data_IF_068143939564
#
_entry.id   IF_068143939564
#
_cell.length_a   1.000
_cell.length_b   1.000
_cell.length_c   1.000
_cell.angle_alpha   90.00
_cell.angle_beta   90.00
_cell.angle_gamma   90.00
#
_symmetry.space_group_name_H-M   'P 1'
#
loop_
_entity.id
_entity.type
_entity.pdbx_description
1 polymer ?
#
# COMPACT_ATOMS: atom_id res chain seq x y z
N UNK A 1 -1.93 -21.73 -29.87
CA UNK A 1 -1.68 -20.44 -29.46
C UNK A 1 -3.07 -19.76 -29.53
N UNK A 2 -3.84 -19.65 -30.45
CA UNK A 2 -5.04 -19.07 -30.52
C UNK A 2 -5.94 -19.35 -29.82
N UNK A 3 -6.30 -20.95 -29.10
CA UNK A 3 -7.21 -21.30 -28.54
C UNK A 3 -7.01 -21.32 -27.02
N UNK A 4 -5.41 -20.69 -27.08
CA UNK A 4 -5.45 -20.50 -25.53
C UNK A 4 -5.44 -19.42 -25.43
N UNK A 5 -5.34 -18.44 -26.56
CA UNK A 5 -5.53 -16.84 -25.84
C UNK A 5 -7.27 -16.93 -25.80
N UNK A 6 -8.35 -17.31 -27.02
CA UNK A 6 -9.05 -17.23 -26.63
C UNK A 6 -9.89 -17.66 -25.19
N UNK A 7 -9.41 -19.16 -24.99
CA UNK A 7 -9.94 -19.20 -23.48
C UNK A 7 -9.34 -18.36 -22.29
N UNK A 8 -8.35 -18.06 -22.29
CA UNK A 8 -7.62 -17.05 -21.22
C UNK A 8 -8.57 -15.44 -21.48
N UNK A 9 -9.08 -15.78 -22.81
CA UNK A 9 -9.97 -13.97 -22.68
C UNK A 9 -11.45 -14.53 -22.35
N UNK A 10 -11.80 -15.63 -21.71
CA UNK A 10 -13.08 -16.03 -21.60
C UNK A 10 -12.99 -16.32 -20.43
N UNK A 11 -11.38 -16.68 -19.34
CA UNK A 11 -11.98 -16.57 -18.30
C UNK A 11 -11.68 -14.64 -17.34
N UNK A 12 -12.72 -15.05 -16.37
CA UNK A 12 -13.13 -13.26 -15.93
C UNK A 12 -11.64 -13.22 -15.08
N UNK A 13 -10.79 -12.18 -16.09
CA UNK A 13 -10.03 -11.11 -15.14
C UNK A 13 -10.08 -10.40 -13.97
N UNK A 14 -9.48 -10.95 -12.80
CA UNK A 14 -9.59 -10.63 -11.60
C UNK A 14 -10.33 -9.05 -11.88
N UNK A 15 -11.49 -8.76 -11.16
CA UNK A 15 -12.10 -7.14 -11.00
C UNK A 15 -10.90 -6.36 -9.85
N UNK A 16 -10.73 -5.42 -10.57
CA UNK A 16 -10.11 -3.92 -9.51
C UNK A 16 -10.63 -4.16 -8.74
N UNK A 17 -10.10 -4.13 -6.86
CA UNK A 17 -10.43 -4.25 -6.13
C UNK A 17 -11.40 -3.34 -5.57
N UNK A 18 -12.76 -3.49 -4.91
CA UNK A 18 -13.82 -2.34 -4.94
C UNK A 18 -12.95 -1.62 -3.57
N UNK A 19 -11.92 -0.62 -4.11
CA UNK A 19 -11.54 0.26 -2.51
C UNK A 19 -12.17 1.10 -2.06
N UNK A 20 -13.29 1.48 -2.52
CA UNK A 20 -14.28 2.44 -1.42
C UNK A 20 -14.87 1.54 -0.70
N UNK A 21 -15.67 0.13 -0.89
CA UNK A 21 -16.33 -0.26 -0.17
C UNK A 21 -14.97 -0.88 1.13
N UNK A 22 -14.15 -1.31 0.68
CA UNK A 22 -13.29 -1.65 1.76
C UNK A 22 -12.92 -0.78 2.75
N UNK A 23 -12.45 0.67 2.27
CA UNK A 23 -12.47 1.90 3.04
C UNK A 23 -13.79 2.34 3.97
N UNK A 24 -14.75 1.76 3.60
CA UNK A 24 -16.07 2.59 4.18
C UNK A 24 -16.22 1.73 5.52
N UNK A 25 -15.44 0.30 5.49
CA UNK A 25 -15.90 -1.13 6.74
C UNK A 25 -14.70 -0.27 7.91
N UNK A 26 -13.52 0.71 7.68
CA UNK A 26 -12.56 0.88 8.45
C UNK A 26 -13.05 2.51 9.28
N UNK A 27 -12.39 2.04 10.29
CA UNK A 27 -12.88 3.11 11.27
C UNK A 27 -11.05 3.50 11.75
N UNK A 28 -10.91 5.13 12.37
CA UNK A 28 -9.96 5.88 12.34
C UNK A 28 -9.54 5.32 14.04
N UNK A 29 -8.54 4.30 13.32
CA UNK A 29 -7.47 4.15 14.95
C UNK A 29 -5.82 3.49 14.78
N UNK A 30 -5.58 2.81 15.90
CA UNK A 30 -3.84 2.59 15.81
C UNK A 30 -3.77 1.42 15.27
N UNK A 31 -2.82 0.85 14.57
CA UNK A 31 -2.33 -0.58 14.59
C UNK A 31 -1.73 -1.51 15.07
N UNK A 32 -2.30 -2.29 15.69
CA UNK A 32 -1.40 -3.47 16.44
C UNK A 32 0.18 -3.86 16.03
N UNK A 33 0.47 -3.70 14.55
CA UNK A 33 1.30 -4.54 13.83
C UNK A 33 2.39 -2.87 14.17
N UNK A 34 1.94 -1.90 14.09
CA UNK A 34 2.30 -0.47 13.50
C UNK A 34 3.10 -0.41 15.64
N UNK A 35 2.17 -0.54 16.58
CA UNK A 35 2.54 -0.40 17.93
C UNK A 35 3.38 -1.57 18.33
N UNK A 36 3.34 -2.20 17.71
CA UNK A 36 4.48 -3.68 18.21
C UNK A 36 5.79 -3.27 17.86
N UNK A 37 5.96 -2.80 16.58
CA UNK A 37 6.93 -2.03 16.06
C UNK A 37 7.73 -0.98 16.42
N UNK A 38 6.55 -0.79 17.60
CA UNK A 38 6.94 1.15 18.30
C UNK A 38 6.41 2.45 18.10
N UNK A 39 5.77 2.36 17.24
CA UNK A 39 5.04 3.59 16.08
C UNK A 39 3.96 2.82 16.81
N UNK A 40 3.56 4.42 17.73
CA UNK A 40 2.51 4.29 18.16
C UNK A 40 1.35 6.05 17.97
N UNK A 41 0.33 6.38 17.84
CA UNK A 41 -0.33 7.22 17.97
C UNK A 41 0.10 7.82 16.23
N UNK A 42 -0.26 7.20 15.42
CA UNK A 42 -1.01 7.22 13.81
C UNK A 42 -2.53 6.68 14.21
N UNK A 43 -3.41 7.42 13.66
CA UNK A 43 -4.82 7.15 13.74
C UNK A 43 -4.60 6.59 11.91
N UNK A 44 -5.14 5.66 11.56
CA UNK A 44 -5.04 4.91 10.17
C UNK A 44 -6.42 4.08 10.08
N UNK A 45 -6.45 3.65 8.72
CA UNK A 45 -7.73 2.99 8.26
C UNK A 45 -7.65 1.77 9.36
N UNK A 46 -8.84 1.47 10.06
CA UNK A 46 -8.17 -0.06 10.75
C UNK A 46 -9.59 -0.50 10.25
N UNK A 47 -9.49 -1.66 9.59
CA UNK A 47 -10.60 -2.59 9.58
C UNK A 47 -11.31 -3.94 10.99
N UNK A 48 -12.19 -4.28 11.07
CA UNK A 48 -13.08 -4.62 11.92
C UNK A 48 -12.41 -5.59 12.92
N UNK A 49 -11.30 -6.32 12.26
CA UNK A 49 -10.68 -7.43 12.91
C UNK A 49 -8.85 -7.55 13.24
N UNK A 50 -9.21 -5.73 13.36
CA UNK A 50 -8.10 -4.69 13.74
C UNK A 50 -6.47 -4.61 12.67
N UNK A 51 -6.87 -5.09 11.36
CA UNK A 51 -6.32 -5.42 9.94
C UNK A 51 -5.88 -3.80 9.53
N UNK A 52 -4.66 -3.14 8.97
CA UNK A 52 -4.51 -2.33 8.83
C UNK A 52 -4.70 -2.10 7.13
N UNK A 53 -5.41 -1.14 6.59
CA UNK A 53 -5.73 -0.96 5.39
C UNK A 53 -5.01 0.07 5.02
N UNK A 54 -3.79 -0.42 3.53
CA UNK A 54 -3.30 0.80 2.86
C UNK A 54 -3.58 0.78 1.60
N UNK A 55 -3.72 1.49 1.04
CA UNK A 55 -4.24 1.78 -0.36
C UNK A 55 -3.04 2.27 -1.04
N UNK A 56 -2.82 1.41 -2.17
CA UNK A 56 -1.70 1.29 -3.13
C UNK A 56 -2.01 2.58 -4.24
N UNK A 57 -0.72 3.02 -4.45
CA UNK A 57 -1.18 4.23 -5.96
C UNK A 57 -0.21 4.31 -6.14
N UNK A 58 -0.19 4.81 -8.26
CA UNK A 58 1.14 4.75 -9.05
C UNK A 58 0.82 6.20 -9.38
N UNK A 59 2.42 6.85 -9.62
CA UNK A 59 2.77 8.38 -10.15
C UNK A 59 1.30 9.19 -10.70
N UNK A 60 0.61 8.26 -11.60
CA UNK A 60 -0.38 9.23 -12.28
C UNK A 60 -1.60 9.53 -10.88
N UNK A 61 -0.97 8.72 -9.85
CA UNK A 61 -2.38 9.26 -8.41
C UNK A 61 -3.46 8.27 -9.01
N UNK A 62 -3.45 7.36 -9.48
CA UNK A 62 -4.49 6.05 -9.46
C UNK A 62 -3.93 5.10 -8.56
N UNK A 63 -5.36 5.10 -7.66
CA UNK A 63 -5.52 3.72 -6.59
C UNK A 63 -5.46 2.54 -7.64
N UNK A 64 -4.41 1.73 -7.46
CA UNK A 64 -3.91 0.56 -7.72
C UNK A 64 -4.48 -0.49 -7.03
N UNK A 65 -4.49 -0.94 -6.34
CA UNK A 65 -5.04 -1.79 -5.08
C UNK A 65 -4.72 -1.07 -3.29
N UNK A 66 -5.16 -2.42 -2.80
CA UNK A 66 -4.89 -2.36 -1.10
C UNK A 66 -4.02 -3.07 -0.67
N UNK A 67 -3.47 -2.83 0.78
CA UNK A 67 -2.59 -4.27 1.06
C UNK A 67 -3.11 -3.82 2.42
N UNK A 68 -3.38 -5.25 3.08
CA UNK A 68 -3.64 -5.56 4.57
C UNK A 68 -2.66 -5.70 5.33
N UNK A 69 -2.47 -5.40 6.44
CA UNK A 69 -1.62 -5.78 7.52
C UNK A 69 -1.79 -6.22 8.58
N UNK A 70 -2.01 -7.57 8.94
CA UNK A 70 -2.14 -8.01 10.13
C UNK A 70 -2.25 -7.60 11.65
N UNK A 71 -2.83 -7.73 12.81
CA UNK A 71 -2.11 -7.14 13.56
C UNK A 71 -0.92 -8.53 14.37
N UNK A 72 -0.85 -9.24 13.68
CA UNK A 72 0.49 -9.87 14.09
C UNK A 72 1.96 -9.81 12.80
N UNK A 73 1.38 -8.96 11.90
CA UNK A 73 2.15 -8.61 10.99
C UNK A 73 2.33 -9.00 9.84
N UNK A 74 1.07 -10.56 9.49
CA UNK A 74 0.97 -10.80 8.50
C UNK A 74 0.56 -9.93 6.92
N UNK A 75 1.31 -9.97 6.09
CA UNK A 75 0.69 -8.87 5.07
C UNK A 75 0.12 -9.36 4.02
N UNK A 76 -1.05 -8.85 3.15
CA UNK A 76 -1.82 -9.27 1.87
C UNK A 76 -2.02 -8.41 1.01
N UNK A 77 -2.24 -8.82 -0.27
CA UNK A 77 -2.57 -7.86 -1.39
C UNK A 77 -3.91 -8.49 -1.34
N UNK A 78 -4.49 -7.69 -1.96
CA UNK A 78 -6.42 -7.55 -2.16
C UNK A 78 -6.11 -7.91 -3.64
N UNK A 79 -6.84 -8.80 -3.85
CA UNK A 79 -6.94 -9.96 -5.03
C UNK A 79 -7.08 -8.64 -6.28
N UNK A 80 -6.32 -8.74 -7.24
CA UNK A 80 -6.51 -7.88 -8.27
C UNK A 80 -5.79 -6.42 -8.39
N UNK A 81 -5.32 -6.20 -7.15
CA UNK A 81 -4.12 -5.31 -7.05
C UNK A 81 -3.31 -5.40 -7.67
N UNK A 82 -2.74 -4.01 -8.13
CA UNK A 82 -1.38 -4.34 -9.26
C UNK A 82 -0.28 -3.37 -8.43
N UNK A 83 0.49 -4.10 -8.08
CA UNK A 83 1.72 -4.09 -7.47
C UNK A 83 2.92 -3.44 -8.04
N UNK A 84 3.17 -3.83 -9.04
CA UNK A 84 4.21 -3.25 -9.83
C UNK A 84 4.01 -1.77 -10.46
N UNK A 85 5.39 -0.94 -9.51
CA UNK A 85 5.45 0.39 -9.82
C UNK A 85 4.53 1.02 -8.84
N UNK A 86 3.58 0.66 -7.96
CA UNK A 86 2.96 0.82 -7.01
C UNK A 86 3.53 0.92 -5.84
N UNK A 87 2.94 2.56 -4.60
CA UNK A 87 3.75 2.51 -3.53
C UNK A 87 2.44 3.01 -2.80
N UNK A 88 3.23 3.24 -1.51
CA UNK A 88 1.89 3.60 -0.31
C UNK A 88 2.77 5.12 0.39
N UNK A 89 2.10 6.44 -0.12
CA UNK A 89 2.86 7.40 0.37
C UNK A 89 2.44 7.68 1.71
N UNK A 90 2.98 7.70 2.60
CA UNK A 90 2.53 8.02 4.01
C UNK A 90 1.86 9.39 4.17
N UNK A 91 2.05 10.63 2.97
CA UNK A 91 1.02 11.31 3.20
C UNK A 91 0.85 12.06 1.67
N UNK A 92 -0.40 12.73 1.68
CA UNK A 92 -0.30 13.10 -0.17
C UNK A 92 0.71 13.70 -0.59
N UNK A 93 0.85 13.16 -2.28
CA UNK A 93 2.04 13.56 -2.52
C UNK A 93 2.11 14.94 -3.08
N UNK A 94 2.85 16.05 -2.24
CA UNK A 94 3.25 17.21 -3.26
C UNK A 94 3.48 17.23 -4.31
N UNK A 95 3.22 18.11 -5.34
CA UNK A 95 3.67 18.55 -6.76
C UNK A 95 5.11 18.52 -6.81
N UNK A 96 6.05 18.94 -6.33
CA UNK A 96 7.43 18.79 -6.18
C UNK A 96 7.94 18.51 -4.63
N UNK A 97 8.79 17.73 -4.71
CA UNK A 97 9.86 17.41 -3.58
C UNK A 97 11.38 17.23 -3.63
N UNK A 98 12.07 17.82 -3.11
CA UNK A 98 13.30 18.11 -2.79
C UNK A 98 14.32 16.63 -2.80
N UNK A 99 13.49 15.61 -1.81
CA UNK A 99 14.01 14.35 -1.43
C UNK A 99 12.70 13.68 -1.37
N UNK A 100 12.96 12.58 -2.01
CA UNK A 100 11.78 11.16 -1.88
C UNK A 100 12.94 9.83 -1.31
N UNK A 101 12.14 9.35 -0.55
CA UNK A 101 12.76 8.25 0.34
C UNK A 101 12.01 7.51 0.04
N UNK A 102 12.44 5.77 -0.75
CA UNK A 102 12.14 4.70 -0.64
C UNK A 102 12.42 3.87 0.27
N UNK A 103 11.36 3.26 0.85
CA UNK A 103 10.91 1.74 1.87
C UNK A 103 10.93 1.11 1.50
N UNK A 104 11.11 -0.56 2.10
CA UNK A 104 10.89 -1.28 1.21
C UNK A 104 9.26 -1.93 2.04
N UNK A 105 8.97 -1.60 3.03
CA UNK A 105 7.76 -1.49 3.93
C UNK A 105 7.12 -0.36 4.92
N UNK A 106 6.07 -0.52 5.14
CA UNK A 106 5.52 0.67 5.41
C UNK A 106 5.98 1.42 7.00
N UNK A 107 6.13 0.00 8.19
CA UNK A 107 6.84 0.05 9.48
C UNK A 107 8.17 1.36 9.02
N UNK A 108 8.97 0.28 7.94
CA UNK A 108 9.95 0.80 7.73
C UNK A 108 9.94 2.89 7.34
N UNK A 109 9.33 2.80 6.55
CA UNK A 109 8.26 3.99 6.11
C UNK A 109 8.45 5.23 7.18
N UNK A 110 7.33 4.27 7.84
CA UNK A 110 7.19 5.44 9.13
C UNK A 110 8.30 5.76 10.49
N UNK A 111 9.18 4.78 10.30
CA UNK A 111 10.43 4.65 11.15
C UNK A 111 11.48 5.86 10.22
N UNK A 112 11.09 6.12 9.25
CA UNK A 112 12.11 7.24 8.29
C UNK A 112 11.46 8.46 8.84
N UNK A 113 10.18 8.77 8.66
CA UNK A 113 9.12 10.26 8.20
C UNK A 113 9.83 10.59 10.06
N UNK A 114 9.93 9.78 10.64
CA UNK A 114 10.22 10.48 12.22
C UNK A 114 11.40 11.01 12.19
N UNK A 115 12.32 10.29 11.41
CA UNK A 115 13.99 10.85 11.17
C UNK A 115 14.17 12.19 10.32
N UNK A 116 12.93 12.19 9.26
CA UNK A 116 13.25 12.88 8.23
C UNK A 116 12.00 13.82 8.14
N UNK A 117 11.60 14.56 8.47
CA UNK A 117 10.06 14.88 8.52
C UNK A 117 9.92 15.75 7.38
N UNK A 118 10.81 16.24 6.51
CA UNK A 118 10.99 17.08 5.69
C UNK A 118 11.00 16.22 3.81
N UNK A 119 11.45 15.18 4.37
CA UNK A 119 11.36 14.22 3.35
C UNK A 119 10.28 13.56 2.99
N UNK A 120 9.50 13.47 1.62
CA UNK A 120 8.42 12.79 0.99
C UNK A 120 8.96 11.05 1.02
N UNK A 121 8.18 10.63 1.76
CA UNK A 121 8.28 8.87 2.33
C UNK A 121 7.54 8.23 1.42
N UNK A 122 7.64 7.03 0.80
CA UNK A 122 6.58 6.37 -0.20
C UNK A 122 7.58 4.63 0.40
N UNK A 123 6.48 4.22 0.54
CA UNK A 123 6.70 2.38 0.97
C UNK A 123 6.31 1.98 -0.47
N UNK A 124 7.30 0.83 -0.76
CA UNK A 124 7.31 0.05 -2.09
C UNK A 124 6.74 -1.24 -2.13
N UNK A 125 6.40 -1.51 -0.89
CA UNK A 125 5.53 -2.57 -0.30
C UNK A 125 5.94 -3.79 -0.28
N UNK A 126 7.97 -3.97 -1.26
CA UNK A 126 8.07 -5.58 -0.96
C UNK A 126 9.74 -4.94 -1.58
N UNK A 127 10.84 -5.42 -1.83
CA UNK A 127 12.14 -5.43 -2.29
C UNK A 127 11.78 -5.57 -3.37
N UNK A 128 11.03 -6.95 -4.14
CA UNK A 128 11.18 -6.49 -5.16
C UNK A 128 10.77 -5.39 -6.16
N UNK A 129 9.66 -4.46 -5.53
CA UNK A 129 8.79 -3.38 -6.31
C UNK A 129 10.00 -2.38 -6.10
N UNK A 130 10.75 -2.33 -5.23
CA UNK A 130 12.04 -1.09 -5.42
C UNK A 130 12.37 -0.50 -6.75
N UNK A 131 12.83 -1.04 -7.24
CA UNK A 131 13.31 -0.77 -8.66
C UNK A 131 12.23 0.33 -9.99
N UNK A 132 10.53 -0.85 -9.94
CA UNK A 132 10.04 -0.56 -10.71
C UNK A 132 9.69 0.99 -10.06
N UNK A 133 9.56 1.09 -8.68
CA UNK A 133 8.86 2.26 -7.92
C UNK A 133 10.01 3.70 -7.97
N UNK A 134 11.07 2.81 -8.27
CA UNK A 134 12.26 4.06 -8.78
C UNK A 134 12.43 4.65 -9.27
N UNK A 135 12.09 3.95 -10.93
CA UNK A 135 11.90 4.26 -12.07
C UNK A 135 10.40 5.35 -12.34
#
# INVERSE_FOLDING_TARGET
>A
AQLVADILGILPKPKAPDLASLMAKTTPGESRYLINKGLSGHKLPILPDGSLLLILQNMAGDSTGAQIIRPDGTKKLIAGSRKKGAFIPLKPLPEQAETVVLAEGYATAQSLALLLPAAVIIAAIDAGNLLPVAQ
#
